data_IF_632695401023
#
_entry.id   IF_632695401023
#
_cell.length_a   1.000
_cell.length_b   1.000
_cell.length_c   1.000
_cell.angle_alpha   90.00
_cell.angle_beta   90.00
_cell.angle_gamma   90.00
#
_symmetry.space_group_name_H-M   'P 1'
#
loop_
_entity.id
_entity.type
_entity.pdbx_description
1 polymer ?
#
# COMPACT_ATOMS: atom_id res chain seq x y z
N UNK A 1 4.62 -9.66 -14.78
CA UNK A 1 3.46 -9.46 -14.12
C UNK A 1 3.49 -8.33 -12.84
N UNK A 2 1.77 -7.63 -12.97
CA UNK A 2 1.56 -6.77 -11.77
C UNK A 2 0.66 -7.63 -10.97
N UNK A 3 1.21 -7.35 -9.34
CA UNK A 3 -0.25 -7.43 -7.95
C UNK A 3 -0.27 -5.95 -7.59
N UNK A 4 -1.18 -6.14 -7.30
CA UNK A 4 -1.61 -4.57 -6.93
C UNK A 4 -2.46 -4.80 -5.58
N UNK A 5 -1.61 -4.02 -4.65
CA UNK A 5 -2.71 -4.19 -3.20
C UNK A 5 -3.57 -5.49 -3.03
N UNK A 6 -2.98 -7.20 -3.42
CA UNK A 6 -3.79 -8.48 -3.30
C UNK A 6 -3.01 -8.99 -2.28
N UNK A 7 -1.50 -9.00 -2.05
CA UNK A 7 -0.78 -10.15 -1.20
C UNK A 7 -1.42 -10.49 -0.13
N UNK A 8 -1.95 -9.45 0.41
CA UNK A 8 -2.79 -9.74 1.83
C UNK A 8 -3.57 -10.48 2.11
N UNK A 9 -4.23 -11.00 0.77
CA UNK A 9 -5.45 -11.68 0.31
C UNK A 9 -5.15 -13.29 0.52
N UNK A 10 -4.13 -13.41 0.61
CA UNK A 10 -3.05 -14.66 0.20
C UNK A 10 -3.19 -15.69 2.05
N UNK A 11 -3.24 -14.32 2.74
CA UNK A 11 -2.54 -14.66 4.05
C UNK A 11 -3.61 -14.76 4.63
N UNK A 12 -4.14 -15.98 5.57
CA UNK A 12 -4.57 -16.29 6.76
C UNK A 12 -4.57 -15.32 7.87
N UNK A 13 -5.38 -14.70 8.40
CA UNK A 13 -5.14 -14.06 10.12
C UNK A 13 -4.92 -15.44 11.18
N UNK A 14 -5.46 -16.92 10.97
CA UNK A 14 -4.97 -17.39 11.87
C UNK A 14 -3.95 -19.13 11.19
N UNK A 15 -2.76 -18.14 9.83
CA UNK A 15 -2.54 -19.30 9.91
C UNK A 15 -0.36 -19.05 10.32
N UNK A 16 -0.15 -19.96 10.94
CA UNK A 16 1.08 -20.92 11.35
C UNK A 16 2.30 -20.46 10.26
N UNK A 17 1.78 -20.70 9.05
CA UNK A 17 2.77 -20.76 8.09
C UNK A 17 2.82 -19.54 7.79
N UNK A 18 3.68 -18.89 7.92
CA UNK A 18 4.70 -17.27 7.75
C UNK A 18 4.58 -17.06 6.28
N UNK A 19 3.58 -16.64 5.82
CA UNK A 19 3.77 -15.58 4.55
C UNK A 19 4.31 -17.11 2.89
N UNK A 20 3.83 -18.14 3.64
CA UNK A 20 3.68 -19.45 2.61
C UNK A 20 3.62 -19.08 1.01
N UNK A 21 1.90 -18.83 1.29
CA UNK A 21 0.82 -18.28 0.36
C UNK A 21 1.79 -17.44 -1.18
N UNK A 22 2.37 -16.60 0.05
CA UNK A 22 3.35 -15.26 -0.65
C UNK A 22 4.48 -15.81 -1.69
N UNK A 23 5.05 -16.63 -0.61
CA UNK A 23 6.27 -17.46 -1.16
C UNK A 23 6.16 -18.57 -2.58
N UNK A 24 5.23 -18.81 -2.53
CA UNK A 24 4.10 -19.94 -3.56
C UNK A 24 4.05 -19.18 -4.64
N UNK A 25 3.68 -17.64 -4.82
CA UNK A 25 2.95 -16.71 -5.33
C UNK A 25 4.44 -16.15 -6.58
N UNK A 26 5.26 -16.71 -5.01
CA UNK A 26 6.50 -15.81 -6.12
C UNK A 26 7.31 -16.49 -7.03
N UNK A 27 7.78 -18.13 -6.33
CA UNK A 27 8.18 -19.25 -6.97
C UNK A 27 7.15 -18.96 -8.53
N UNK A 28 6.35 -19.18 -8.52
CA UNK A 28 5.10 -19.35 -9.50
C UNK A 28 5.19 -18.42 -10.55
N UNK A 29 5.22 -17.36 -10.24
CA UNK A 29 5.85 -16.53 -11.36
C UNK A 29 6.62 -15.83 -11.70
N UNK A 30 8.16 -16.35 -11.01
CA UNK A 30 9.32 -17.24 -11.74
C UNK A 30 9.83 -18.34 -12.54
N UNK A 31 9.15 -18.54 -12.23
CA UNK A 31 8.55 -19.98 -13.37
C UNK A 31 7.82 -19.76 -14.59
N UNK A 32 6.91 -19.10 -14.48
CA UNK A 32 5.93 -18.69 -15.71
C UNK A 32 6.55 -16.97 -15.98
N UNK A 33 7.07 -16.53 -15.74
CA UNK A 33 7.76 -15.00 -16.36
C UNK A 33 9.11 -15.42 -17.08
N UNK A 34 10.03 -16.23 -16.70
CA UNK A 34 11.54 -16.39 -17.11
C UNK A 34 11.86 -15.11 -16.92
N UNK A 35 12.55 -14.88 -17.99
CA UNK A 35 13.55 -13.18 -17.92
C UNK A 35 12.64 -11.72 -17.55
N UNK A 36 11.10 -12.05 -17.32
CA UNK A 36 10.34 -10.67 -17.16
C UNK A 36 10.21 -10.52 -15.90
N UNK A 37 10.38 -9.22 -15.16
CA UNK A 37 10.02 -8.86 -14.74
C UNK A 37 8.84 -8.81 -13.72
N UNK A 38 8.45 -9.09 -11.85
CA UNK A 38 7.52 -8.69 -11.30
C UNK A 38 7.15 -6.95 -10.45
N UNK A 39 5.94 -6.82 -10.23
CA UNK A 39 5.72 -5.67 -9.60
C UNK A 39 5.04 -6.02 -8.41
N UNK A 40 5.35 -5.84 -7.40
CA UNK A 40 4.71 -6.08 -6.59
C UNK A 40 4.22 -4.93 -5.45
N UNK A 41 2.89 -4.43 -5.51
CA UNK A 41 2.59 -3.06 -5.17
C UNK A 41 1.67 -3.77 -3.79
N UNK A 42 2.58 -3.37 -2.58
CA UNK A 42 2.42 -3.45 -1.25
C UNK A 42 2.27 -2.15 -0.43
N UNK A 43 1.91 -2.49 0.95
CA UNK A 43 2.02 -1.71 1.91
C UNK A 43 3.11 -2.47 3.00
N UNK A 44 3.90 -1.23 3.44
CA UNK A 44 4.67 -1.24 4.73
C UNK A 44 3.95 -1.15 5.69
N UNK A 45 4.67 -1.84 6.83
CA UNK A 45 3.45 -1.43 8.72
C UNK A 45 3.38 -0.21 8.81
N UNK A 46 4.25 1.07 8.65
CA UNK A 46 4.03 2.29 8.62
C UNK A 46 3.64 2.65 7.25
N UNK A 47 2.89 2.05 6.59
CA UNK A 47 1.98 2.60 5.84
C UNK A 47 0.76 2.58 5.57
N UNK A 48 0.49 1.45 6.80
CA UNK A 48 -0.25 0.51 6.62
C UNK A 48 -1.26 1.42 8.05
N UNK A 49 -0.24 1.78 9.15
CA UNK A 49 -0.62 2.70 9.97
C UNK A 49 -1.06 4.14 9.91
N UNK A 50 0.47 4.62 9.27
CA UNK A 50 0.15 5.89 9.00
C UNK A 50 -0.20 6.43 7.43
N UNK A 51 -0.02 5.83 6.71
CA UNK A 51 0.22 6.00 5.41
C UNK A 51 -1.45 6.31 4.68
N UNK A 52 -2.60 5.92 5.65
CA UNK A 52 -3.69 7.03 4.94
C UNK A 52 -4.17 7.26 5.95
N UNK A 53 -5.02 8.73 5.75
CA UNK A 53 -5.57 9.29 6.72
C UNK A 53 -6.58 8.76 7.82
N UNK A 54 -7.42 8.14 7.33
CA UNK A 54 -8.90 7.37 7.61
C UNK A 54 -7.43 6.14 8.53
N UNK A 55 -6.42 5.34 8.52
CA UNK A 55 -6.09 4.38 9.30
C UNK A 55 -5.88 4.22 11.23
N UNK A 56 -5.67 5.53 11.56
CA UNK A 56 -6.15 6.31 12.99
C UNK A 56 -7.81 5.73 12.95
N UNK A 57 -8.74 6.10 12.35
CA UNK A 57 -9.83 5.87 13.08
C UNK A 57 -10.15 4.26 12.84
N UNK A 58 -9.82 3.71 12.69
CA UNK A 58 -9.72 2.08 12.64
C UNK A 58 -8.80 1.08 12.71
N UNK A 59 -7.90 1.81 13.94
CA UNK A 59 -6.40 0.91 14.18
C UNK A 59 -6.56 -0.44 14.51
N UNK A 60 -7.94 -1.19 14.77
CA UNK A 60 -7.75 -2.11 15.15
C UNK A 60 -8.23 -3.10 13.95
N UNK A 61 -8.56 -3.00 12.95
CA UNK A 61 -8.64 -3.44 11.64
C UNK A 61 -7.22 -2.85 11.06
N UNK A 62 -6.23 -1.95 11.61
CA UNK A 62 -5.34 -1.45 10.69
C UNK A 62 -4.25 -2.61 11.55
N UNK A 63 -4.62 -3.03 12.33
CA UNK A 63 -3.99 -3.81 13.12
C UNK A 63 -3.57 -5.30 12.58
N UNK A 64 -4.93 -5.90 12.48
CA UNK A 64 -5.51 -7.02 11.83
C UNK A 64 -4.90 -7.00 10.10
N UNK A 65 -5.28 -6.04 9.57
CA UNK A 65 -4.63 -6.30 8.33
C UNK A 65 -2.94 -6.32 8.10
N UNK A 66 -2.14 -5.37 9.04
CA UNK A 66 -0.80 -5.65 9.07
C UNK A 66 -0.30 -6.76 9.44
N UNK A 67 -1.18 -8.03 10.34
CA UNK A 67 -0.51 -9.37 10.43
C UNK A 67 -0.39 -9.89 9.01
N UNK A 68 -1.00 -9.68 7.92
CA UNK A 68 -1.24 -10.48 6.60
C UNK A 68 -0.68 -9.22 5.58
N UNK A 69 0.15 -8.54 5.62
CA UNK A 69 1.09 -7.66 4.87
C UNK A 69 2.60 -8.11 5.34
N UNK A 70 3.69 -9.10 4.11
CA UNK A 70 4.44 -9.27 4.37
C UNK A 70 5.49 -8.22 3.95
N UNK A 71 5.56 -7.26 4.74
CA UNK A 71 6.90 -6.19 3.79
C UNK A 71 8.47 -6.42 4.58
N UNK A 72 9.20 -6.31 3.42
CA UNK A 72 10.70 -6.51 3.67
C UNK A 72 10.99 -7.82 3.62
N UNK A 73 9.93 -8.63 4.08
CA UNK A 73 10.70 -10.26 3.71
C UNK A 73 10.35 -10.88 2.45
N UNK A 74 9.48 -10.15 1.78
CA UNK A 74 9.17 -10.16 0.09
C UNK A 74 10.33 -10.29 -0.41
N UNK A 75 11.17 -9.09 0.00
CA UNK A 75 12.81 -9.07 -0.42
C UNK A 75 13.57 -10.50 -0.52
N UNK A 76 13.23 -11.39 0.61
CA UNK A 76 14.68 -11.76 0.72
C UNK A 76 13.59 -13.43 -0.21
N UNK A 77 12.71 -13.44 -0.25
CA UNK A 77 11.93 -14.49 -0.85
C UNK A 77 11.86 -14.16 -2.15
N UNK A 78 11.56 -12.88 -2.70
CA UNK A 78 12.04 -12.74 -4.25
C UNK A 78 13.90 -13.46 -4.35
N UNK A 79 14.39 -12.72 -4.02
CA UNK A 79 15.67 -13.30 -3.82
C UNK A 79 16.11 -14.87 -3.62
N UNK A 80 15.24 -15.53 -3.32
CA UNK A 80 15.51 -16.66 -2.51
C UNK A 80 14.85 -17.26 -4.09
N UNK A 81 13.73 -17.07 -4.48
CA UNK A 81 13.15 -17.70 -5.47
C UNK A 81 14.55 -17.41 -7.09
N UNK A 82 14.93 -16.65 -7.21
CA UNK A 82 16.22 -16.07 -8.21
C UNK A 82 16.09 -14.63 -8.78
N UNK A 83 15.36 -13.84 -7.97
CA UNK A 83 14.78 -12.38 -8.67
C UNK A 83 16.65 -11.77 -7.83
N UNK A 84 16.81 -11.61 -9.16
CA UNK A 84 18.36 -10.59 -8.67
C UNK A 84 18.41 -9.17 -8.05
N UNK A 85 17.31 -8.50 -9.18
CA UNK A 85 17.39 -6.97 -9.61
C UNK A 85 16.28 -6.56 -8.73
N UNK A 86 16.38 -6.74 -7.24
CA UNK A 86 14.85 -5.99 -6.51
C UNK A 86 15.44 -4.80 -6.12
N UNK A 87 14.28 -4.23 -6.15
CA UNK A 87 14.03 -2.34 -6.08
C UNK A 87 13.12 -2.63 -5.15
N UNK A 88 12.94 -0.98 -4.58
CA UNK A 88 11.48 -0.71 -3.68
C UNK A 88 11.52 1.29 -4.13
N UNK A 89 10.11 1.11 -4.53
CA UNK A 89 9.84 2.55 -5.54
C UNK A 89 8.73 2.98 -3.97
N UNK A 90 8.68 4.05 -3.59
CA UNK A 90 7.86 4.51 -2.40
C UNK A 90 7.16 5.62 -3.11
N UNK A 91 5.65 5.92 -3.79
CA UNK A 91 5.35 7.06 -4.55
C UNK A 91 4.89 7.93 -3.57
N UNK A 92 5.51 8.75 -3.05
CA UNK A 92 5.01 9.52 -1.76
C UNK A 92 3.98 10.71 -2.39
N UNK A 93 3.54 11.03 -3.59
CA UNK A 93 2.63 11.57 -4.44
C UNK A 93 1.42 11.45 -5.02
N UNK A 94 1.37 9.62 -4.47
CA UNK A 94 0.39 9.03 -5.02
C UNK A 94 -0.66 9.03 -4.36
N UNK A 95 -1.77 8.48 -4.10
CA UNK A 95 -2.83 8.27 -3.47
C UNK A 95 -4.28 7.24 -3.63
N UNK A 96 -4.79 6.52 -2.67
CA UNK A 96 -5.88 5.28 -3.04
C UNK A 96 -6.86 6.72 -3.26
N UNK A 97 -7.57 5.32 -4.16
CA UNK A 97 -8.94 6.54 -4.59
C UNK A 97 -8.98 7.87 -5.22
N UNK A 98 -7.97 8.52 -5.62
CA UNK A 98 -8.00 9.59 -6.43
C UNK A 98 -8.32 10.65 -5.82
N UNK A 99 -9.17 11.61 -6.41
CA UNK A 99 -10.22 13.02 -5.99
C UNK A 99 -10.96 12.80 -4.77
N UNK A 100 -11.33 11.58 -4.68
CA UNK A 100 -12.23 10.98 -3.55
C UNK A 100 -11.12 10.83 -2.23
N UNK A 101 -10.03 10.51 -2.38
CA UNK A 101 -9.07 10.51 -1.29
C UNK A 101 -9.32 11.22 -0.06
N UNK A 102 -9.47 12.59 0.00
CA UNK A 102 -9.72 13.71 1.16
C UNK A 102 -11.03 13.79 1.50
N UNK A 103 -12.19 13.44 1.07
CA UNK A 103 -13.54 13.02 1.36
C UNK A 103 -13.81 13.20 2.89
N UNK A 104 -14.29 14.47 2.97
CA UNK A 104 -14.24 14.30 4.87
C UNK A 104 -15.71 13.85 5.41
N UNK A 105 -16.26 13.16 4.17
CA UNK A 105 -17.38 12.54 4.46
C UNK A 105 -17.08 10.89 4.26
N UNK A 106 -16.29 10.82 3.15
CA UNK A 106 -15.67 9.55 2.86
C UNK A 106 -15.95 8.42 3.72
N UNK A 107 -15.69 8.11 4.78
CA UNK A 107 -15.99 7.26 5.74
C UNK A 107 -17.21 6.80 6.17
N UNK A 108 -17.86 7.71 5.97
CA UNK A 108 -19.51 7.18 6.00
C UNK A 108 -20.18 6.94 4.99
N UNK A 109 -19.04 6.96 3.76
CA UNK A 109 -20.00 6.58 2.42
C UNK A 109 -19.59 4.91 2.44
N UNK A 110 -20.69 4.10 2.06
CA UNK A 110 -19.98 2.66 1.78
C UNK A 110 -19.07 2.73 0.29
N UNK A 111 -19.08 3.27 -0.47
CA UNK A 111 -18.62 3.05 -1.61
C UNK A 111 -16.83 3.54 -1.64
N UNK A 112 -16.87 4.49 -0.69
CA UNK A 112 -15.62 5.22 -0.29
C UNK A 112 -14.86 3.92 0.91
N UNK A 113 -15.62 3.24 1.53
CA UNK A 113 -15.25 1.92 2.03
C UNK A 113 -14.70 0.97 1.64
N UNK A 114 -15.97 0.58 0.24
CA UNK A 114 -15.59 -0.70 -0.46
C UNK A 114 -14.18 -0.25 -1.48
N UNK A 115 -13.31 1.15 -1.36
CA UNK A 115 -12.30 1.30 -2.28
C UNK A 115 -10.92 0.67 -1.43
N UNK A 116 -11.57 0.24 -0.46
CA UNK A 116 -9.52 -0.21 0.47
C UNK A 116 -10.42 -1.15 1.70
N UNK A 117 -10.11 -2.73 1.30
CA UNK A 117 -10.15 -3.92 2.32
C UNK A 117 -10.16 -3.68 3.89
N UNK A 118 -9.11 -3.18 4.11
CA UNK A 118 -8.57 -2.54 5.80
C UNK A 118 -10.55 -2.19 6.50
N UNK A 119 -11.52 -1.35 5.87
CA UNK A 119 -12.89 -1.26 6.24
C UNK A 119 -13.48 -2.60 6.36
N UNK A 120 -13.27 -3.82 5.78
CA UNK A 120 -14.01 -4.79 5.76
C UNK A 120 -13.09 -5.10 6.81
N UNK A 121 -12.71 -5.16 7.30
CA UNK A 121 -12.02 -6.09 8.56
C UNK A 121 -12.20 -5.42 9.63
N UNK A 122 -13.04 -4.12 9.86
CA UNK A 122 -13.20 -3.61 10.83
C UNK A 122 -15.31 -4.40 11.50
N UNK A 123 -14.96 -4.42 13.28
CA UNK A 123 -16.00 -4.57 13.36
C UNK A 123 -17.29 -3.72 13.45
N UNK A 124 -18.59 -4.22 13.55
CA UNK A 124 -19.76 -3.02 13.71
C UNK A 124 -19.18 -2.40 14.70
N UNK A 125 -19.25 -2.53 15.69
CA UNK A 125 -18.52 -1.46 16.78
C UNK A 125 -17.27 -0.05 16.87
N UNK A 126 -16.28 -1.09 15.92
CA UNK A 126 -15.70 -0.20 15.36
C UNK A 126 -15.38 1.11 14.34
N UNK A 127 -16.52 0.46 13.43
CA UNK A 127 -17.04 1.07 12.41
C UNK A 127 -17.96 2.46 13.20
N UNK A 128 -19.03 2.19 13.71
CA UNK A 128 -19.85 2.82 14.69
C UNK A 128 -18.65 3.85 15.43
N UNK A 129 -17.62 3.92 15.78
CA UNK A 129 -16.79 4.27 16.74
C UNK A 129 -16.42 5.51 15.82
N UNK A 130 -15.58 5.07 14.53
CA UNK A 130 -15.03 6.09 13.15
C UNK A 130 -16.32 6.60 12.77
N UNK A 131 -17.68 6.18 12.66
CA UNK A 131 -18.54 6.72 12.07
C UNK A 131 -18.90 8.32 12.86
N UNK A 132 -19.11 8.22 14.00
CA UNK A 132 -19.38 9.41 15.16
C UNK A 132 -18.52 9.75 15.28
N UNK A 133 -16.76 9.69 15.29
CA UNK A 133 -15.85 10.36 15.49
C UNK A 133 -15.87 11.26 14.42
N UNK A 134 -16.24 10.78 13.05
CA UNK A 134 -16.20 11.86 11.46
C UNK A 134 -17.07 12.36 12.00
N UNK A 135 -18.40 12.82 12.47
CA UNK A 135 -19.91 13.40 12.38
C UNK A 135 -19.25 14.58 13.42
N UNK A 136 -18.68 13.75 14.41
CA UNK A 136 -18.24 15.00 15.50
C UNK A 136 -17.12 15.89 14.95
N UNK A 137 -15.91 15.35 14.77
CA UNK A 137 -15.41 16.13 13.63
C UNK A 137 -15.78 17.06 12.67
N UNK A 138 -16.98 16.45 11.84
CA UNK A 138 -17.20 17.61 10.63
C UNK A 138 -18.53 18.66 11.01
N UNK A 139 -19.07 17.86 12.14
CA UNK A 139 -20.13 19.49 13.53
C UNK A 139 -19.23 20.53 14.41
N UNK A 140 -18.29 19.50 14.85
CA UNK A 140 -17.06 20.97 14.82
C UNK A 140 -15.78 21.56 14.69
N UNK A 141 -15.92 21.58 13.24
CA UNK A 141 -15.45 22.20 12.11
C UNK A 141 -14.00 21.76 12.02
N UNK A 142 -13.63 20.28 12.81
CA UNK A 142 -12.08 20.15 13.19
C UNK A 142 -11.39 18.93 11.95
N UNK A 143 -12.47 18.67 11.25
CA UNK A 143 -12.12 17.58 10.41
C UNK A 143 -10.99 18.07 9.47
N UNK A 144 -11.14 19.23 8.82
CA UNK A 144 -10.11 19.75 7.85
C UNK A 144 -8.46 19.82 8.71
N UNK A 145 -8.50 20.00 10.09
CA UNK A 145 -7.09 20.56 10.57
C UNK A 145 -7.15 18.63 10.32
N UNK A 146 -7.56 17.66 10.46
CA UNK A 146 -7.54 16.08 11.33
C UNK A 146 -6.74 15.79 9.69
N UNK A 147 -7.43 15.99 8.72
CA UNK A 147 -7.44 15.59 7.57
C UNK A 147 -5.90 16.17 7.40
N UNK A 148 -5.56 17.67 7.51
CA UNK A 148 -4.00 18.05 6.84
C UNK A 148 -3.00 17.45 8.09
N UNK A 149 -3.33 17.49 9.30
CA UNK A 149 -2.41 16.60 9.69
C UNK A 149 -2.39 15.46 9.57
N UNK A 150 -3.07 14.37 9.10
CA UNK A 150 -3.01 12.92 8.67
C UNK A 150 -2.17 12.96 7.76
N UNK A 151 -1.82 13.42 6.50
CA UNK A 151 -1.19 14.00 4.99
C UNK A 151 -0.15 14.25 5.28
N UNK A 152 0.36 15.07 6.27
CA UNK A 152 1.40 15.71 6.77
C UNK A 152 2.16 14.53 7.37
N UNK A 153 1.55 13.61 7.75
CA UNK A 153 2.62 12.53 8.97
C UNK A 153 2.35 11.35 7.64
N UNK A 154 1.46 11.28 6.61
CA UNK A 154 1.82 10.43 5.35
C UNK A 154 2.61 10.63 4.77
N UNK A 155 3.01 11.91 4.35
CA UNK A 155 4.67 12.62 3.55
C UNK A 155 5.30 12.30 4.77
N UNK A 156 5.88 12.61 5.86
CA UNK A 156 6.69 12.25 6.88
C UNK A 156 6.95 10.73 6.64
N UNK A 157 6.37 10.11 6.75
CA UNK A 157 6.45 8.44 6.95
C UNK A 157 7.28 7.94 5.71
N UNK A 158 6.38 8.62 4.56
CA UNK A 158 7.03 8.07 3.33
C UNK A 158 8.36 8.41 2.64
N UNK A 159 8.59 9.64 3.41
CA UNK A 159 9.93 10.08 3.23
C UNK A 159 11.08 9.62 4.42
N UNK A 160 10.49 8.99 5.52
CA UNK A 160 11.71 8.13 6.17
C UNK A 160 12.04 7.14 5.54
N UNK A 161 10.38 6.42 5.08
CA UNK A 161 10.60 5.12 4.93
C UNK A 161 12.14 5.06 3.01
N UNK A 162 11.87 6.06 2.62
CA UNK A 162 12.86 6.21 1.12
C UNK A 162 14.44 6.68 2.19
N UNK A 163 14.19 7.49 3.11
CA UNK A 163 15.40 7.53 3.60
C UNK A 163 16.50 6.16 3.90
N UNK A 164 15.57 5.92 5.12
CA UNK A 164 15.97 4.63 5.90
C UNK A 164 16.17 3.48 4.75
N UNK A 165 15.78 3.11 3.39
CA UNK A 165 15.79 1.49 2.52
C UNK A 165 16.95 2.94 1.54
N UNK A 166 17.63 3.94 1.44
CA UNK A 166 18.46 4.09 0.47
C UNK A 166 19.40 3.88 0.99
N UNK A 167 19.96 3.16 2.34
CA UNK A 167 21.25 2.67 2.49
C UNK A 167 21.36 1.08 2.11
N UNK A 168 22.40 1.43 1.40
CA UNK A 168 23.42 0.17 1.24
C UNK A 168 22.70 -0.89 0.03
N UNK A 169 23.63 -0.73 -0.86
CA UNK A 169 23.86 -1.97 -1.91
C UNK A 169 24.97 -0.81 -2.75
N UNK A 170 26.40 -1.80 -2.45
CA UNK A 170 27.33 -1.71 -3.07
C UNK A 170 27.95 -0.52 -3.64
N UNK A 171 28.17 0.58 -3.57
CA UNK A 171 28.49 1.99 -4.11
C UNK A 171 28.21 2.44 -5.38
N UNK A 172 26.91 1.97 -5.25
CA UNK A 172 26.41 2.27 -6.56
C UNK A 172 24.96 3.56 -5.94
N UNK A 173 24.87 4.30 -6.16
CA UNK A 173 23.88 5.53 -6.01
C UNK A 173 22.64 4.84 -7.03
N UNK A 174 21.99 4.03 -6.65
CA UNK A 174 20.51 4.13 -7.81
C UNK A 174 19.88 5.42 -7.55
N UNK A 175 19.65 5.81 -8.76
CA UNK A 175 18.75 7.67 -8.92
C UNK A 175 17.53 6.99 -9.10
N UNK A 176 16.42 7.35 -8.70
CA UNK A 176 15.29 7.84 -8.66
C UNK A 176 14.65 7.53 -10.37
N UNK A 177 14.15 7.05 -10.72
CA UNK A 177 13.46 7.23 -11.90
C UNK A 177 12.30 7.95 -11.67
N UNK A 178 11.93 9.45 -11.76
CA UNK A 178 10.33 10.33 -12.00
C UNK A 178 10.10 9.65 -13.14
N UNK A 179 9.37 8.70 -12.80
CA UNK A 179 8.38 7.89 -14.26
C UNK A 179 7.35 9.49 -14.64
N UNK A 180 7.45 10.36 -14.29
CA UNK A 180 6.66 11.54 -14.78
C UNK A 180 6.84 12.20 -16.24
N UNK A 181 8.37 11.55 -16.57
CA UNK A 181 9.02 12.10 -18.15
C UNK A 181 9.39 10.67 -18.64
N UNK A 182 7.92 10.53 -19.05
CA UNK A 182 7.89 9.16 -20.33
C UNK A 182 6.67 9.23 -21.28
N UNK A 183 6.81 9.87 -22.17
CA UNK A 183 5.93 9.99 -23.28
C UNK A 183 5.62 8.13 -23.24
N UNK A 184 3.89 7.67 -23.22
CA UNK A 184 3.73 6.56 -23.60
C UNK A 184 3.48 6.66 -25.27
N UNK A 185 4.64 6.02 -26.01
CA UNK A 185 4.60 5.50 -27.84
C UNK A 185 3.57 4.68 -27.34
N UNK A 186 1.96 5.60 -27.80
CA UNK A 186 1.60 4.50 -28.80
C UNK A 186 2.18 3.69 -29.88
N UNK A 187 2.21 2.73 -30.33
CA UNK A 187 2.44 1.92 -30.97
C UNK A 187 0.71 1.86 -31.68
N UNK A 188 0.38 2.34 -32.40
CA UNK A 188 -0.41 2.16 -33.69
C UNK A 188 -0.04 1.17 -34.62
N UNK A 189 -0.42 -0.28 -34.82
CA UNK A 189 -0.55 -1.30 -35.27
C UNK A 189 -1.55 -1.24 -36.28
N UNK A 190 -1.20 -0.68 -37.57
CA UNK A 190 -2.11 -0.73 -38.63
C UNK A 190 -1.53 -1.36 -39.55
N UNK A 191 -2.71 -2.70 -39.98
CA UNK A 191 -2.63 -3.47 -40.90
C UNK A 191 -3.17 -3.28 -42.32
N UNK A 192 -2.07 -2.85 -43.10
CA UNK A 192 -2.95 -2.80 -44.61
C UNK A 192 -3.67 -3.76 -45.05
#
# INVERSE_FOLDING_TARGET
MMCNQVLHHLVAASSTDHFEPVHKLIKEAQRILRLRGVVFNTSSHPQLYDGFWWADLIPEAVGRIAKRCPPEIIISMLRCVGFHQVGIVVPVNAVLQGEDYLDPMGPLKKDFRDGNSTWSLATGEELERAFERVRTMNQEDSMANYLETRENLRKVKLLLLIKNKSLCINNQVFRFIDVQKNKWVRNQVSFL
#
